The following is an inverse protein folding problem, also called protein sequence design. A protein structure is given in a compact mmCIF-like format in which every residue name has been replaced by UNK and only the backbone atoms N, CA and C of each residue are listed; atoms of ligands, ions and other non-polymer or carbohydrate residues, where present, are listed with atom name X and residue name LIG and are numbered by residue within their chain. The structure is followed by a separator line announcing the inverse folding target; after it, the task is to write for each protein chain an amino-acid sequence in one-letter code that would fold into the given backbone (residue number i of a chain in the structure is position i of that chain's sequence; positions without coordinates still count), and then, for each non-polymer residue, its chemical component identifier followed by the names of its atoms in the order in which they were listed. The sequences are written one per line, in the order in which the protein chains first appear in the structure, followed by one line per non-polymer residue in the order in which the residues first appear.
data_IF_336485577267
#
_entry.id   IF_336485577267
#
_cell.length_a   1.000
_cell.length_b   1.000
_cell.length_c   1.000
_cell.angle_alpha   90.00
_cell.angle_beta   90.00
_cell.angle_gamma   90.00
#
_symmetry.space_group_name_H-M   'P 1'
#
loop_
_entity.id
_entity.type
_entity.pdbx_description
1 polymer ?
#
# COMPACT_ATOMS: atom_id res chain seq x y z
N UNK A 1 -67.00 -10.61 -20.32
CA UNK A 1 -65.85 -9.47 -19.69
C UNK A 1 -64.71 -9.72 -18.86
N UNK A 2 -63.83 -9.73 -19.23
CA UNK A 2 -62.42 -10.09 -18.41
C UNK A 2 -62.03 -9.12 -17.54
N UNK A 3 -61.73 -9.19 -15.88
CA UNK A 3 -60.86 -8.29 -15.11
C UNK A 3 -59.63 -8.06 -15.49
N UNK A 4 -59.14 -6.62 -15.74
CA UNK A 4 -57.34 -6.64 -15.87
C UNK A 4 -56.90 -6.29 -14.76
N UNK A 5 -55.48 -7.51 -14.42
CA UNK A 5 -54.82 -7.57 -13.42
C UNK A 5 -53.38 -6.46 -13.92
N UNK A 6 -53.46 -5.46 -13.31
CA UNK A 6 -52.19 -5.02 -13.57
C UNK A 6 -51.28 -5.08 -12.50
N UNK A 7 -50.09 -6.11 -13.14
CA UNK A 7 -49.15 -6.40 -12.56
C UNK A 7 -47.94 -5.58 -12.64
N UNK A 8 -47.83 -4.66 -11.27
CA UNK A 8 -46.96 -3.42 -10.94
C UNK A 8 -46.06 -4.39 -10.96
N UNK A 9 -44.44 -4.47 -11.68
CA UNK A 9 -43.23 -5.04 -11.70
C UNK A 9 -42.44 -4.31 -10.63
N UNK A 10 -42.40 -4.20 -9.56
CA UNK A 10 -41.59 -3.55 -9.38
C UNK A 10 -39.43 -4.36 -9.54
N UNK A 11 -39.41 -3.22 -10.46
CA UNK A 11 -37.82 -3.68 -10.73
C UNK A 11 -37.05 -3.47 -9.48
N UNK A 12 -36.64 -4.79 -8.37
CA UNK A 12 -35.67 -4.09 -7.50
C UNK A 12 -34.41 -4.25 -8.58
N UNK A 13 -33.91 -2.78 -8.44
CA UNK A 13 -32.35 -2.14 -8.60
C UNK A 13 -31.48 -3.10 -7.84
N UNK A 14 -30.70 -3.91 -8.21
CA UNK A 14 -29.59 -4.38 -7.27
C UNK A 14 -28.76 -3.19 -7.39
N UNK A 15 -28.83 -2.50 -6.34
CA UNK A 15 -27.30 -1.51 -6.57
C UNK A 15 -26.30 -2.31 -5.76
N UNK A 16 -25.25 -2.32 -6.73
CA UNK A 16 -24.15 -3.81 -5.89
C UNK A 16 -23.18 -1.86 -5.64
N UNK A 17 -23.54 -1.37 -4.25
CA UNK A 17 -22.83 -0.73 -3.27
C UNK A 17 -21.44 -1.13 -3.54
N UNK A 18 -20.68 -0.93 -4.09
CA UNK A 18 -18.67 -0.65 -4.26
C UNK A 18 -18.33 -0.25 -2.57
N UNK A 19 -17.90 -0.40 -1.91
CA UNK A 19 -17.62 -0.30 -0.54
C UNK A 19 -16.62 1.46 -0.83
N UNK A 20 -17.35 2.44 -0.16
CA UNK A 20 -16.91 3.71 -0.62
C UNK A 20 -15.19 3.46 0.77
N UNK A 21 -14.41 4.08 0.31
CA UNK A 21 -12.97 4.70 1.24
C UNK A 21 -13.74 5.70 2.17
N UNK A 22 -13.33 5.49 3.24
CA UNK A 22 -14.28 6.11 4.51
C UNK A 22 -13.67 7.44 5.16
N UNK A 23 -12.10 7.10 4.58
CA UNK A 23 -11.30 8.44 4.94
C UNK A 23 -11.00 9.08 4.09
N UNK A 24 -11.04 10.60 4.42
CA UNK A 24 -10.90 12.04 3.87
C UNK A 24 -9.45 12.26 4.00
N UNK A 25 -9.63 12.69 2.61
CA UNK A 25 -7.77 12.65 2.29
C UNK A 25 -7.25 11.82 2.37
N UNK A 26 -7.47 10.37 1.62
CA UNK A 26 -6.79 9.61 2.02
C UNK A 26 -5.32 9.75 1.18
N UNK A 27 -5.29 10.43 0.54
CA UNK A 27 -3.59 10.31 -0.60
C UNK A 27 -3.20 11.35 0.08
N UNK A 28 -3.83 12.66 0.85
CA UNK A 28 -3.18 13.43 0.94
C UNK A 28 -2.97 14.97 0.33
N UNK A 29 -3.69 14.58 -0.91
CA UNK A 29 -3.39 15.72 -1.73
C UNK A 29 -4.40 17.23 -1.43
N UNK A 30 -4.85 17.33 -0.48
CA UNK A 30 -5.64 18.15 0.13
C UNK A 30 -5.27 18.65 1.08
N UNK A 31 -4.87 19.77 0.58
CA UNK A 31 -3.32 20.81 1.63
C UNK A 31 -4.00 22.19 1.47
N UNK A 32 -3.76 23.15 2.92
CA UNK A 32 -3.53 24.59 3.20
C UNK A 32 -2.61 25.38 2.54
N UNK A 33 -1.49 24.72 2.63
CA UNK A 33 -0.03 25.18 2.67
C UNK A 33 0.59 24.15 1.81
N UNK A 34 1.48 24.62 0.75
CA UNK A 34 2.45 23.88 0.34
C UNK A 34 3.56 24.27 1.30
N UNK A 35 4.41 22.55 1.37
CA UNK A 35 5.10 22.66 2.73
C UNK A 35 6.35 23.52 2.24
N UNK A 36 6.87 24.56 2.99
CA UNK A 36 8.04 25.40 2.76
C UNK A 36 9.16 24.85 3.62
N UNK A 37 8.93 24.15 4.34
CA UNK A 37 9.97 23.15 5.64
C UNK A 37 9.19 21.99 5.84
N UNK A 38 9.97 20.99 6.24
CA UNK A 38 9.64 19.74 7.08
C UNK A 38 9.23 19.53 8.29
N UNK A 39 8.11 18.68 8.93
CA UNK A 39 7.82 18.56 10.37
C UNK A 39 6.32 19.51 10.14
N UNK A 40 5.86 19.96 9.11
CA UNK A 40 4.51 21.02 9.27
C UNK A 40 3.63 20.25 8.84
N UNK A 41 3.27 18.54 8.60
CA UNK A 41 2.10 18.15 8.33
C UNK A 41 0.68 18.52 9.05
N UNK A 42 0.37 18.53 10.13
CA UNK A 42 -0.39 19.34 10.99
C UNK A 42 -0.64 20.45 10.46
N UNK A 43 -0.35 21.22 10.25
CA UNK A 43 -0.69 22.67 9.99
C UNK A 43 -0.92 23.01 8.05
N UNK A 44 -0.12 22.21 7.28
CA UNK A 44 -0.35 21.90 5.90
C UNK A 44 -1.37 20.95 6.04
N UNK A 45 -1.70 20.06 6.04
CA UNK A 45 -2.53 18.59 5.40
C UNK A 45 -4.06 19.32 5.90
N UNK A 46 -4.93 19.36 4.75
CA UNK A 46 -6.13 19.39 5.46
C UNK A 46 -7.01 17.67 5.81
N UNK A 47 -8.05 18.07 6.95
CA UNK A 47 -8.56 16.68 7.15
C UNK A 47 -7.47 15.72 8.43
N UNK A 48 -6.54 15.80 8.21
CA UNK A 48 -5.35 15.39 8.98
C UNK A 48 -4.97 16.00 10.45
N UNK A 49 -4.88 15.39 11.36
CA UNK A 49 -4.15 15.93 12.19
C UNK A 49 -2.46 14.28 12.87
N UNK A 50 -1.76 15.47 13.65
CA UNK A 50 -0.97 14.47 14.57
C UNK A 50 -0.68 14.58 16.47
N UNK A 51 -0.55 13.46 16.86
CA UNK A 51 -0.54 13.40 18.17
C UNK A 51 0.82 14.38 18.75
N UNK A 52 2.01 13.40 18.37
CA UNK A 52 3.30 14.70 18.88
C UNK A 52 4.33 14.46 18.24
N UNK A 53 5.43 15.16 17.90
CA UNK A 53 6.72 15.09 17.07
C UNK A 53 6.12 16.12 16.07
N UNK A 54 7.05 15.91 14.96
CA UNK A 54 7.30 16.77 13.79
C UNK A 54 7.32 15.91 12.39
N UNK A 55 5.66 15.14 12.15
CA UNK A 55 5.07 14.18 11.59
C UNK A 55 5.74 15.58 9.95
N UNK A 56 5.87 14.87 9.17
CA UNK A 56 6.76 15.68 7.71
C UNK A 56 5.44 15.10 6.72
N UNK A 57 5.52 16.40 5.74
CA UNK A 57 4.42 16.16 4.82
C UNK A 57 5.24 16.52 3.57
N UNK A 58 5.62 15.66 2.46
CA UNK A 58 6.24 15.43 1.55
C UNK A 58 5.40 15.77 0.34
N UNK A 59 5.33 16.92 -0.44
CA UNK A 59 4.44 16.97 -1.75
C UNK A 59 5.43 18.01 -2.67
N UNK A 60 5.73 17.49 -4.16
CA UNK A 60 6.08 18.01 -5.19
C UNK A 60 5.37 19.61 -5.77
N UNK A 61 4.59 20.15 -4.98
CA UNK A 61 4.14 21.34 -5.45
C UNK A 61 5.42 22.17 -4.79
N UNK A 62 6.03 21.99 -3.75
CA UNK A 62 7.01 22.37 -2.77
C UNK A 62 8.39 21.91 -3.42
N UNK A 63 9.01 23.68 -3.78
CA UNK A 63 10.41 23.49 -4.51
C UNK A 63 11.10 23.95 -3.59
N UNK A 64 10.98 23.43 -2.29
CA UNK A 64 12.24 23.21 -0.87
C UNK A 64 12.24 22.25 -0.35
N UNK A 65 11.06 21.25 0.19
CA UNK A 65 11.45 19.97 0.60
C UNK A 65 11.03 18.84 -0.60
N UNK A 66 10.06 18.97 -1.45
CA UNK A 66 9.19 18.07 -2.50
C UNK A 66 9.37 17.14 -2.02
N UNK A 67 10.14 15.87 -2.44
CA UNK A 67 9.73 14.43 -2.23
C UNK A 67 11.34 14.05 -1.34
N UNK A 68 12.45 15.16 -1.22
CA UNK A 68 13.64 15.08 0.17
C UNK A 68 13.21 15.61 1.05
N UNK A 69 13.54 14.72 2.39
CA UNK A 69 14.04 14.98 3.77
C UNK A 69 14.87 14.27 4.14
N UNK A 70 15.37 14.76 5.57
CA UNK A 70 16.19 14.26 6.40
C UNK A 70 16.48 12.84 6.35
N UNK A 71 15.46 12.24 5.96
CA UNK A 71 15.67 10.64 6.43
C UNK A 71 15.78 9.70 4.72
N UNK A 72 15.52 10.54 3.62
CA UNK A 72 15.62 10.59 2.37
C UNK A 72 14.64 10.43 1.42
N UNK A 73 14.43 9.64 0.06
CA UNK A 73 13.50 11.04 -0.65
C UNK A 73 12.96 9.26 -1.56
N UNK A 74 11.60 9.50 -1.72
CA UNK A 74 10.81 8.58 -2.17
C UNK A 74 9.40 9.35 -3.16
N UNK A 75 8.97 8.80 -4.26
CA UNK A 75 8.08 9.33 -5.05
C UNK A 75 7.00 9.15 -4.06
N UNK A 76 5.71 9.71 -4.42
CA UNK A 76 4.63 9.66 -4.11
C UNK A 76 4.01 8.16 -4.87
N UNK A 77 2.85 7.14 -3.89
CA UNK A 77 2.21 6.22 -4.56
C UNK A 77 1.52 6.56 -5.57
N UNK A 78 0.85 7.54 -5.15
CA UNK A 78 -0.39 8.15 -6.13
C UNK A 78 0.14 9.52 -5.66
N UNK A 79 -0.78 10.26 -6.42
CA UNK A 79 -0.70 11.52 -6.51
C UNK A 79 0.57 12.51 -6.62
N UNK A 80 0.83 13.25 -5.77
CA UNK A 80 1.81 13.91 -5.52
C UNK A 80 2.08 14.61 -3.99
N UNK A 81 1.60 13.81 -2.93
CA UNK A 81 1.60 13.92 -1.25
C UNK A 81 1.58 12.66 -0.77
N UNK A 82 2.81 12.94 0.08
CA UNK A 82 2.89 11.27 1.15
C UNK A 82 3.32 12.20 2.78
N UNK A 83 3.07 11.27 4.07
CA UNK A 83 3.06 11.71 5.14
C UNK A 83 4.67 11.06 5.41
N UNK A 84 5.57 11.42 6.00
CA UNK A 84 6.91 10.49 6.46
C UNK A 84 6.43 10.55 8.06
N UNK A 85 6.84 9.32 8.83
CA UNK A 85 6.92 9.34 10.56
C UNK A 85 7.80 8.55 10.86
N UNK A 86 8.63 8.91 12.21
CA UNK A 86 9.13 7.79 12.76
C UNK A 86 8.73 6.82 13.52
N UNK A 87 8.86 5.63 13.13
CA UNK A 87 8.12 4.71 13.57
C UNK A 87 8.65 3.75 14.58
N UNK A 88 10.26 3.92 14.89
CA UNK A 88 11.00 3.84 15.78
C UNK A 88 12.20 4.62 16.16
N UNK A 89 12.45 4.80 17.33
CA UNK A 89 13.65 5.43 17.75
C UNK A 89 13.96 5.47 18.95
N UNK A 90 15.38 5.90 19.64
CA UNK A 90 15.86 5.99 21.16
C UNK A 90 14.78 6.69 21.97
N UNK A 91 14.73 6.20 23.79
CA UNK A 91 13.72 7.30 24.24
C UNK A 91 12.55 6.89 23.52
N UNK A 92 12.12 5.75 23.11
CA UNK A 92 10.42 5.65 22.94
C UNK A 92 10.04 6.88 22.44
N UNK A 93 11.11 7.56 20.85
CA UNK A 93 10.11 8.47 20.16
C UNK A 93 9.50 7.81 19.05
N UNK A 94 7.94 8.32 18.60
CA UNK A 94 7.34 7.80 17.71
C UNK A 94 6.45 8.84 17.14
N UNK A 95 5.86 9.07 16.07
CA UNK A 95 5.30 9.89 15.12
C UNK A 95 3.48 9.07 15.00
N UNK A 96 2.88 10.04 14.83
CA UNK A 96 1.72 9.56 14.94
C UNK A 96 0.42 10.44 13.76
N UNK A 97 -0.03 9.80 12.77
CA UNK A 97 -1.09 11.08 11.67
C UNK A 97 -2.32 10.40 12.54
N UNK A 98 -3.41 10.69 12.57
CA UNK A 98 -4.61 11.32 12.66
C UNK A 98 -5.45 11.39 11.81
N UNK A 99 -6.53 10.80 11.36
CA UNK A 99 -7.25 11.44 10.15
C UNK A 99 -9.10 11.40 10.84
N UNK A 100 -9.98 11.86 10.09
CA UNK A 100 -11.30 11.56 10.77
C UNK A 100 -12.04 10.73 9.25
N UNK A 101 -12.99 9.87 10.16
CA UNK A 101 -13.73 9.24 8.75
C UNK A 101 -14.91 9.77 8.72
N UNK A 102 -15.29 9.46 6.98
CA UNK A 102 -16.55 10.24 6.80
C UNK A 102 -17.66 9.87 7.37
N UNK A 103 -18.04 9.11 7.73
CA UNK A 103 -18.94 8.58 8.77
C UNK A 103 -18.50 7.45 9.80
N UNK A 104 -19.28 7.41 11.23
CA UNK A 104 -18.91 6.28 11.96
C UNK A 104 -19.18 5.00 11.39
N UNK A 105 -18.25 4.23 12.26
CA UNK A 105 -17.95 2.70 11.72
C UNK A 105 -19.76 2.17 12.20
N UNK A 106 -20.31 1.35 11.92
CA UNK A 106 -20.91 0.82 11.80
C UNK A 106 -20.79 -0.65 12.81
N UNK A 107 -21.49 -1.14 13.99
CA UNK A 107 -21.21 -1.60 14.63
C UNK A 107 -21.37 -3.25 14.39
N UNK A 108 -20.62 -3.88 14.52
CA UNK A 108 -20.53 -5.67 14.38
C UNK A 108 -20.16 -5.48 12.50
N UNK A 109 -19.80 -4.86 12.10
CA UNK A 109 -19.55 -4.87 10.48
C UNK A 109 -18.16 -5.22 10.33
N UNK A 110 -17.67 -6.10 9.22
CA UNK A 110 -16.04 -6.12 9.24
C UNK A 110 -15.63 -5.13 7.89
N UNK A 111 -14.38 -4.40 8.48
CA UNK A 111 -14.05 -3.63 8.06
C UNK A 111 -12.60 -3.92 7.26
N UNK A 112 -11.83 -2.93 7.01
CA UNK A 112 -10.37 -3.47 6.63
C UNK A 112 -10.03 -1.85 6.38
N UNK A 113 -8.51 -1.78 7.38
CA UNK A 113 -7.83 -0.75 6.64
C UNK A 113 -6.72 -1.38 5.90
N UNK A 114 -6.14 -0.16 5.12
CA UNK A 114 -5.03 -0.56 4.03
C UNK A 114 -4.41 1.16 4.20
N UNK A 115 -3.23 0.74 4.55
CA UNK A 115 -2.39 1.62 3.51
C UNK A 115 -0.88 1.49 2.92
N UNK A 116 -0.27 2.61 2.51
CA UNK A 116 1.34 1.59 1.63
C UNK A 116 2.02 2.22 2.78
N UNK A 117 3.06 1.78 3.13
CA UNK A 117 3.88 2.10 3.97
C UNK A 117 5.76 1.84 2.74
N UNK A 118 6.88 2.86 2.55
CA UNK A 118 7.99 2.81 1.87
C UNK A 118 9.10 2.90 3.20
N UNK A 119 9.97 2.26 3.63
CA UNK A 119 10.70 2.18 4.88
C UNK A 119 12.07 3.87 3.76
N UNK A 120 12.52 4.81 5.01
CA UNK A 120 13.21 5.38 4.36
C UNK A 120 14.66 4.85 4.16
N UNK A 121 15.65 5.85 3.00
CA UNK A 121 16.82 5.55 2.71
C UNK A 121 17.87 5.04 4.04
N UNK A 122 17.87 6.37 4.49
CA UNK A 122 18.53 6.24 5.95
C UNK A 122 18.32 5.22 6.83
N UNK A 123 16.81 4.72 6.93
CA UNK A 123 16.34 4.06 8.18
C UNK A 123 17.53 2.88 8.44
N UNK A 124 17.75 2.66 9.63
CA UNK A 124 18.69 1.61 10.26
C UNK A 124 18.19 0.39 10.55
N UNK A 125 16.69 0.52 10.81
CA UNK A 125 15.95 -0.40 11.46
C UNK A 125 14.62 -0.84 10.12
N UNK A 126 14.01 -1.87 10.04
CA UNK A 126 12.31 -2.27 9.84
C UNK A 126 12.03 -2.67 10.68
N UNK A 127 10.26 -2.45 10.85
CA UNK A 127 9.68 -2.91 11.89
C UNK A 127 8.53 -3.77 11.22
N UNK A 128 7.64 -4.80 11.62
CA UNK A 128 6.50 -4.91 11.39
C UNK A 128 5.08 -4.72 12.06
N UNK A 129 5.66 -4.29 13.53
CA UNK A 129 4.31 -3.60 14.45
C UNK A 129 3.58 -2.13 13.93
N UNK A 130 3.27 -2.58 12.79
CA UNK A 130 2.50 -0.94 12.02
C UNK A 130 0.79 -1.67 13.03
N UNK A 131 0.23 -0.68 13.20
CA UNK A 131 -1.27 -0.64 13.42
C UNK A 131 -1.96 0.55 13.64
N UNK A 132 -2.99 0.02 13.75
CA UNK A 132 -4.09 1.37 13.93
C UNK A 132 -4.94 1.64 14.82
N UNK A 133 -5.21 2.53 15.72
CA UNK A 133 -5.99 2.86 17.22
C UNK A 133 -7.21 3.31 16.37
N UNK A 134 -8.15 3.31 16.51
CA UNK A 134 -10.05 3.89 16.61
C UNK A 134 -9.99 4.62 18.04
N UNK A 135 -10.44 5.42 17.70
CA UNK A 135 -11.38 6.54 19.00
C UNK A 135 -12.62 6.78 18.70
N UNK A 136 -13.82 7.26 19.56
CA UNK A 136 -14.85 7.66 19.33
C UNK A 136 -14.98 9.73 19.24
N UNK A 137 -13.45 9.77 19.19
CA UNK A 137 -13.53 11.24 19.11
C UNK A 137 -11.87 11.65 19.24
N UNK A 138 -11.23 12.87 18.51
CA UNK A 138 -10.09 13.08 18.24
C UNK A 138 -9.24 13.18 19.47
N UNK A 139 -7.79 13.03 19.75
CA UNK A 139 -7.09 12.61 20.63
C UNK A 139 -6.14 13.85 20.36
N UNK A 140 -6.00 14.65 21.41
CA UNK A 140 -5.25 15.95 21.63
C UNK A 140 -3.70 15.38 21.85
N UNK A 141 -3.10 16.01 20.84
CA UNK A 141 -1.66 15.84 21.63
C UNK A 141 -0.82 16.13 23.03
N UNK A 142 -1.38 16.84 23.55
CA UNK A 142 -1.39 17.48 24.41
C UNK A 142 -1.98 16.09 25.51
N UNK A 143 -2.76 15.90 25.33
CA UNK A 143 -3.19 15.05 25.96
C UNK A 143 -2.57 13.56 26.52
N UNK A 144 -1.75 12.95 25.73
CA UNK A 144 -0.97 12.01 25.27
C UNK A 144 0.42 11.87 25.47
N UNK A 145 0.65 13.42 25.97
CA UNK A 145 2.56 13.88 25.79
C UNK A 145 2.78 13.77 27.30
N UNK A 146 4.00 12.62 27.42
CA UNK A 146 4.85 12.40 28.68
C UNK A 146 6.11 12.80 28.54
N UNK A 147 6.63 14.10 28.68
CA UNK A 147 8.06 14.32 29.14
C UNK A 147 8.89 13.95 27.29
N UNK A 148 9.70 13.90 27.31
CA UNK A 148 10.96 13.31 26.31
C UNK A 148 10.21 12.05 25.23
N UNK A 149 9.03 11.68 25.66
CA UNK A 149 8.49 10.29 24.88
C UNK A 149 6.82 10.81 24.43
N UNK A 150 7.22 10.65 23.12
CA UNK A 150 6.42 10.15 22.04
C UNK A 150 5.33 9.37 22.30
N UNK A 151 5.55 8.11 22.52
CA UNK A 151 5.06 6.71 22.81
C UNK A 151 3.71 6.94 23.21
N UNK A 152 2.49 6.59 22.34
CA UNK A 152 1.66 6.57 23.41
C UNK A 152 1.08 5.42 23.27
N UNK A 153 0.53 4.92 24.88
CA UNK A 153 0.45 3.66 25.31
C UNK A 153 -1.21 3.75 25.92
N UNK A 154 -1.65 2.41 26.04
CA UNK A 154 -3.02 2.27 27.04
C UNK A 154 -3.37 3.39 28.16
N UNK A 155 -2.07 3.59 29.13
CA UNK A 155 -1.51 4.41 30.25
C UNK A 155 -1.88 5.63 29.56
N UNK A 156 -1.60 5.95 28.83
CA UNK A 156 -1.62 6.99 28.52
C UNK A 156 -3.11 7.80 27.94
N UNK A 157 -3.60 6.97 26.64
CA UNK A 157 -5.00 7.00 26.48
C UNK A 157 -6.01 6.99 27.53
N UNK A 158 -5.59 6.21 28.55
CA UNK A 158 -6.49 5.67 29.83
C UNK A 158 -7.04 6.52 30.60
N UNK A 159 -6.27 8.11 30.59
CA UNK A 159 -6.13 9.27 31.15
C UNK A 159 -6.89 10.19 30.57
N UNK A 160 -7.74 10.02 29.39
CA UNK A 160 -8.26 10.82 28.67
C UNK A 160 -9.81 10.47 29.02
N UNK A 161 -10.55 11.22 29.55
CA UNK A 161 -11.59 11.41 30.14
C UNK A 161 -12.66 10.86 28.60
N UNK A 162 -13.60 9.54 28.99
CA UNK A 162 -14.44 9.51 27.96
C UNK A 162 -13.87 9.33 26.65
N UNK A 163 -13.01 8.67 26.33
CA UNK A 163 -12.11 8.20 25.56
C UNK A 163 -12.89 6.23 25.18
N UNK A 164 -13.47 6.21 24.37
CA UNK A 164 -13.60 5.19 24.39
C UNK A 164 -12.89 4.99 22.57
N UNK A 165 -11.58 3.48 22.94
CA UNK A 165 -10.49 2.90 22.07
C UNK A 165 -10.33 1.35 21.79
N UNK A 166 -9.91 1.27 20.50
CA UNK A 166 -9.50 0.20 20.58
C UNK A 166 -7.66 -0.06 19.59
N UNK A 167 -7.82 -1.06 19.60
CA UNK A 167 -6.37 -1.32 19.14
C UNK A 167 -6.31 -2.40 17.97
N UNK A 168 -5.60 -2.13 16.93
CA UNK A 168 -5.74 -3.13 15.59
C UNK A 168 -4.39 -3.52 15.07
N UNK A 169 -3.92 -4.37 14.77
CA UNK A 169 -2.82 -5.43 13.88
C UNK A 169 -2.82 -6.00 13.28
N UNK A 170 -2.17 -5.83 12.25
CA UNK A 170 -1.96 -7.54 11.26
C UNK A 170 -2.64 -9.06 12.20
N UNK A 171 -2.79 -9.55 11.59
CA UNK A 171 -2.72 -10.90 12.01
C UNK A 171 -1.44 -11.71 11.59
N UNK A 172 -0.95 -11.64 10.40
CA UNK A 172 0.22 -11.82 10.30
C UNK A 172 0.92 -10.98 9.66
N UNK A 173 1.56 -9.98 10.54
CA UNK A 173 2.86 -8.87 10.33
C UNK A 173 3.83 -9.27 9.35
N UNK A 174 4.61 -8.43 8.58
CA UNK A 174 5.40 -8.74 7.78
C UNK A 174 6.97 -7.91 7.65
N UNK A 175 7.59 -7.95 7.97
CA UNK A 175 9.08 -7.23 8.15
C UNK A 175 8.67 -6.17 6.43
N UNK A 176 8.69 -5.34 7.12
CA UNK A 176 8.21 -3.67 5.90
C UNK A 176 9.72 -3.29 5.56
N UNK A 177 10.57 -4.03 5.00
CA UNK A 177 11.63 -3.54 4.72
C UNK A 177 12.15 -2.77 3.74
N UNK A 178 11.24 -2.62 2.69
CA UNK A 178 12.04 -2.20 1.50
C UNK A 178 11.59 -0.54 1.75
N UNK A 179 12.95 -0.47 1.14
CA UNK A 179 13.50 1.51 0.57
C UNK A 179 13.01 1.83 -0.78
N UNK A 180 12.25 0.85 -1.54
CA UNK A 180 12.39 1.08 -2.83
C UNK A 180 10.89 1.46 -3.40
N UNK A 181 10.37 0.74 -2.64
CA UNK A 181 8.85 0.38 -3.13
C UNK A 181 7.99 0.52 -1.67
N UNK A 182 6.59 0.76 -1.96
CA UNK A 182 5.90 1.07 -0.98
C UNK A 182 5.25 -0.07 -1.25
N UNK A 183 4.86 -1.11 0.13
CA UNK A 183 4.73 -2.03 0.77
C UNK A 183 3.43 -1.83 1.21
N UNK A 184 1.77 -2.68 0.89
CA UNK A 184 0.82 -2.48 1.66
C UNK A 184 0.95 -2.84 2.85
N UNK A 185 0.19 -2.20 3.93
CA UNK A 185 -0.42 -2.35 5.35
C UNK A 185 -2.16 -2.87 5.14
N UNK A 186 -2.05 -4.15 5.75
CA UNK A 186 -3.69 -4.02 5.67
C UNK A 186 -4.41 -5.39 7.32
N UNK A 187 -4.75 -4.97 7.70
CA UNK A 187 -5.50 -4.86 9.24
C UNK A 187 -7.23 -4.97 8.73
N UNK A 188 -7.16 -6.16 8.73
CA UNK A 188 -8.95 -6.43 9.04
C UNK A 188 -9.82 -6.64 10.47
N UNK A 189 -10.54 -5.95 10.49
CA UNK A 189 -11.39 -5.55 11.93
C UNK A 189 -12.73 -5.66 12.18
N UNK A 190 -13.90 -5.65 13.08
CA UNK A 190 -14.77 -5.76 13.37
C UNK A 190 -15.14 -4.87 14.18
N UNK A 191 -15.95 -3.89 13.60
CA UNK A 191 -16.06 -2.33 14.44
C UNK A 191 -17.10 -2.57 15.35
N UNK A 192 -17.02 -1.55 16.70
CA UNK A 192 -17.85 -1.47 17.81
C UNK A 192 -18.53 -0.52 17.82
N UNK A 193 -18.86 0.34 16.39
CA UNK A 193 -19.65 1.17 16.77
C UNK A 193 -19.53 2.37 16.99
N UNK A 194 -18.31 2.82 17.73
CA UNK A 194 -17.84 3.82 18.23
C UNK A 194 -16.54 4.91 17.20
N UNK A 195 -15.93 4.33 16.49
CA UNK A 195 -14.94 4.71 15.56
C UNK A 195 -15.06 5.67 14.66
N UNK A 196 -14.46 6.95 15.00
CA UNK A 196 -14.94 7.92 14.19
C UNK A 196 -13.76 8.63 13.75
N UNK A 197 -12.86 8.79 14.26
CA UNK A 197 -11.24 8.99 14.47
C UNK A 197 -10.01 7.61 14.25
N UNK A 198 -9.12 7.44 13.49
CA UNK A 198 -8.28 6.90 13.38
C UNK A 198 -6.76 7.52 13.82
N UNK A 199 -5.80 6.32 13.92
CA UNK A 199 -4.59 7.07 14.33
C UNK A 199 -3.67 5.85 13.86
N UNK A 200 -2.70 6.27 13.11
CA UNK A 200 -1.68 5.41 12.42
C UNK A 200 -0.14 5.78 12.88
N UNK A 201 0.41 4.22 13.44
CA UNK A 201 1.73 3.85 13.88
C UNK A 201 1.96 3.01 14.61
N UNK A 202 3.03 3.13 14.95
CA UNK A 202 3.86 2.06 16.41
C UNK A 202 3.57 2.27 17.53
N UNK A 203 2.40 1.86 18.03
CA UNK A 203 2.31 1.95 19.69
C UNK A 203 3.06 0.66 20.39
N UNK A 204 3.75 -0.52 19.92
CA UNK A 204 4.61 -1.40 20.73
C UNK A 204 5.76 -0.36 21.28
N UNK A 205 5.87 -0.90 22.80
CA UNK A 205 7.27 -0.44 23.12
C UNK A 205 8.43 -0.60 22.06
N UNK A 206 9.60 -0.20 22.88
CA UNK A 206 11.02 -0.33 22.21
C UNK A 206 11.07 -1.60 22.46
N UNK A 207 11.08 -2.30 23.68
CA UNK A 207 11.73 -3.80 23.87
C UNK A 207 10.32 -5.08 23.37
N UNK A 208 9.18 -4.28 23.05
CA UNK A 208 8.14 -4.98 21.88
C UNK A 208 7.93 -5.16 20.47
N UNK A 209 8.44 -3.65 20.18
CA UNK A 209 8.38 -3.81 18.97
C UNK A 209 9.57 -4.89 17.99
N UNK A 210 9.32 -5.75 17.30
CA UNK A 210 10.44 -6.28 16.75
C UNK A 210 10.74 -5.48 14.90
N UNK A 211 12.29 -5.43 15.13
CA UNK A 211 13.06 -4.87 14.73
C UNK A 211 13.59 -5.85 13.54
N UNK A 212 14.11 -5.52 12.57
CA UNK A 212 15.41 -6.33 11.49
C UNK A 212 16.18 -4.47 11.20
N UNK A 213 17.83 -4.97 11.48
CA UNK A 213 18.88 -4.09 11.21
C UNK A 213 18.80 -4.29 9.45
N UNK A 214 18.24 -3.03 9.03
CA UNK A 214 18.96 -3.41 7.41
C UNK A 214 19.32 -2.20 6.84
N UNK A 215 20.27 -1.73 7.76
CA UNK A 215 21.59 -1.11 7.66
C UNK A 215 23.10 -1.18 8.38
N UNK A 216 24.34 -0.88 7.50
CA UNK A 216 25.37 -1.04 8.63
C UNK A 216 25.75 -0.12 9.27
N UNK A 217 25.28 1.18 8.62
CA UNK A 217 25.47 2.50 9.44
C UNK A 217 26.02 2.50 10.66
N UNK A 218 26.54 3.72 11.04
CA UNK A 218 26.94 3.73 12.71
C UNK A 218 26.61 4.91 13.04
N UNK A 219 25.75 5.24 12.51
CA UNK A 219 24.44 5.88 13.08
C UNK A 219 23.28 5.28 14.08
N UNK A 220 22.70 5.95 14.97
CA UNK A 220 21.89 5.53 16.00
C UNK A 220 20.53 4.84 15.27
N UNK A 221 19.68 3.43 15.82
CA UNK A 221 19.04 2.98 15.40
C UNK A 221 17.65 3.54 15.41
N UNK A 222 16.87 3.77 14.27
CA UNK A 222 15.77 4.13 13.84
C UNK A 222 14.68 3.68 12.78
N UNK A 223 13.92 3.73 12.66
CA UNK A 223 12.75 3.68 11.51
C UNK A 223 11.82 4.59 11.39
N UNK A 224 11.78 4.64 9.96
CA UNK A 224 10.93 5.74 9.59
C UNK A 224 10.43 5.56 7.67
N UNK A 225 8.88 5.93 8.65
CA UNK A 225 8.30 5.25 6.56
C UNK A 225 7.66 6.60 6.02
N UNK A 226 7.82 6.41 5.18
CA UNK A 226 6.85 7.07 4.13
C UNK A 226 5.26 6.26 4.14
N UNK A 227 4.21 7.31 4.29
CA UNK A 227 2.81 6.74 4.17
C UNK A 227 2.01 7.13 3.24
N UNK A 228 1.43 6.55 2.52
CA UNK A 228 0.37 7.17 1.61
C UNK A 228 -0.78 6.14 1.25
N UNK A 229 -1.94 6.28 0.27
CA UNK A 229 -3.23 5.87 0.23
C UNK A 229 -3.91 5.40 1.08
N UNK A 230 -4.12 5.61 2.41
CA UNK A 230 -5.26 5.05 3.17
C UNK A 230 -6.25 5.03 3.07
N UNK A 231 -6.76 3.71 3.37
CA UNK A 231 -8.44 3.27 3.48
C UNK A 231 -9.06 2.87 4.46
N UNK A 232 -9.90 3.22 4.46
CA UNK A 232 -10.53 2.17 5.41
C UNK A 232 -12.19 1.76 4.92
N UNK A 233 -12.65 0.26 4.52
CA UNK A 233 -13.86 -0.14 3.79
C UNK A 233 -14.15 -1.09 4.30
N UNK A 234 -15.36 -1.30 3.96
CA UNK A 234 -16.24 -2.56 4.46
C UNK A 234 -16.23 -3.48 3.98
N UNK A 235 -15.82 -4.48 4.15
CA UNK A 235 -15.47 -5.89 3.95
C UNK A 235 -17.04 -6.85 3.75
N UNK A 236 -17.28 -6.22 2.45
CA UNK A 236 -18.89 -7.02 1.66
C UNK A 236 -18.51 -7.86 0.91
N UNK A 237 -17.34 -8.68 1.35
CA UNK A 237 -17.26 -10.16 0.95
C UNK A 237 -16.36 -10.52 1.53
N UNK A 238 -16.37 -12.02 1.98
CA UNK A 238 -15.24 -13.02 1.95
C UNK A 238 -14.15 -12.42 0.90
N UNK A 239 -13.49 -12.23 1.01
CA UNK A 239 -12.10 -12.17 0.11
C UNK A 239 -11.72 -13.20 -0.27
N UNK A 240 -11.59 -13.90 -1.50
CA UNK A 240 -10.60 -14.92 -2.07
C UNK A 240 -9.32 -14.69 -0.57
N UNK A 241 -9.18 -15.92 -0.46
CA UNK A 241 -7.74 -15.98 0.21
C UNK A 241 -7.28 -14.61 -0.10
N UNK A 242 -6.55 -13.26 0.58
CA UNK A 242 -5.38 -12.41 0.02
C UNK A 242 -4.13 -13.37 -0.07
N UNK A 243 -3.91 -13.40 -1.25
CA UNK A 243 -3.15 -14.27 -2.27
C UNK A 243 -3.25 -15.35 -2.72
N UNK A 244 -4.17 -15.64 -3.59
CA UNK A 244 -4.08 -17.04 -4.21
C UNK A 244 -3.31 -16.56 -5.56
N UNK A 245 -2.01 -16.87 -6.22
CA UNK A 245 -0.75 -17.74 -5.13
C UNK A 245 0.22 -16.63 -5.25
N UNK A 246 0.85 -16.15 -4.34
CA UNK A 246 2.64 -16.08 -4.38
C UNK A 246 3.28 -16.46 -5.56
N UNK A 247 4.01 -15.64 -6.24
CA UNK A 247 5.48 -15.01 -6.27
C UNK A 247 5.85 -16.35 -4.80
N UNK A 248 6.71 -17.53 -4.94
CA UNK A 248 6.77 -17.93 -3.03
C UNK A 248 8.41 -17.38 -3.00
N UNK A 249 7.55 -16.67 -1.87
CA UNK A 249 8.99 -16.25 -1.04
C UNK A 249 9.78 -17.00 -1.01
N UNK A 250 11.41 -16.82 -1.18
CA UNK A 250 12.74 -17.26 -0.62
C UNK A 250 12.45 -17.30 0.62
N UNK A 251 11.99 -18.75 0.96
CA UNK A 251 12.36 -19.39 2.34
C UNK A 251 13.56 -20.49 2.18
N UNK A 252 14.79 -20.50 1.55
CA UNK A 252 15.78 -21.69 1.75
C UNK A 252 15.81 -22.61 1.09
N UNK A 253 14.55 -23.20 0.10
CA UNK A 253 14.28 -24.05 -0.51
C UNK A 253 14.00 -23.27 -1.79
N UNK A 254 14.12 -23.64 -2.79
CA UNK A 254 13.92 -23.15 -4.69
C UNK A 254 12.07 -23.33 -4.53
N UNK A 255 11.89 -21.47 -4.77
CA UNK A 255 10.05 -21.85 -4.82
C UNK A 255 9.73 -22.54 -5.66
N UNK A 256 8.40 -23.46 -5.57
CA UNK A 256 7.95 -24.30 -6.85
C UNK A 256 6.99 -23.07 -7.20
N UNK A 257 7.43 -22.74 -8.31
CA UNK A 257 6.51 -22.20 -9.21
C UNK A 257 6.00 -23.32 -10.21
N UNK A 258 4.45 -23.48 -9.76
CA UNK A 258 3.92 -24.53 -10.87
C UNK A 258 4.00 -24.48 -12.83
N UNK A 259 3.74 -24.96 -12.88
CA UNK A 259 3.53 -25.07 -15.01
C UNK A 259 2.59 -25.24 -15.36
N UNK A 260 2.39 -24.24 -16.44
CA UNK A 260 1.22 -23.71 -17.11
C UNK A 260 0.14 -22.84 -15.97
N UNK A 261 0.78 -22.27 -15.08
CA UNK A 261 -0.52 -21.56 -14.42
C UNK A 261 0.19 -20.10 -14.69
N UNK A 262 -0.46 -19.07 -14.45
CA UNK A 262 -0.32 -17.41 -14.93
C UNK A 262 -0.35 -16.65 -13.33
N UNK A 263 1.19 -16.42 -13.06
CA UNK A 263 1.26 -15.36 -12.10
C UNK A 263 1.29 -13.60 -12.45
N UNK A 264 1.20 -13.36 -11.53
CA UNK A 264 1.07 -11.76 -11.19
C UNK A 264 2.03 -11.10 -11.07
N UNK A 265 2.74 -10.35 -11.49
CA UNK A 265 4.21 -9.89 -10.78
C UNK A 265 3.44 -8.88 -9.93
N UNK A 266 3.74 -8.75 -8.40
CA UNK A 266 3.69 -7.98 -7.50
C UNK A 266 3.80 -6.64 -7.37
N UNK A 267 4.99 -6.62 -7.94
CA UNK A 267 6.00 -5.18 -7.88
C UNK A 267 6.71 -4.34 -9.39
N UNK A 268 6.02 -5.38 -10.81
CA UNK A 268 6.39 -4.95 -11.71
C UNK A 268 6.03 -3.65 -12.36
N UNK A 269 6.25 -2.13 -11.99
CA UNK A 269 5.88 -1.12 -11.90
C UNK A 269 6.80 -0.21 -13.12
N UNK A 270 5.85 0.43 -13.92
CA UNK A 270 6.34 1.22 -14.93
C UNK A 270 6.28 3.29 -14.79
N UNK A 271 7.19 3.52 -15.25
CA UNK A 271 6.56 5.18 -15.47
C UNK A 271 5.51 5.14 -16.11
N UNK A 272 4.77 6.31 -15.73
CA UNK A 272 3.69 6.46 -16.41
C UNK A 272 4.29 6.79 -18.01
N UNK A 273 2.97 6.41 -18.86
CA UNK A 273 3.17 6.24 -20.11
C UNK A 273 4.55 6.15 -20.76
N UNK A 274 5.35 5.37 -19.90
CA UNK A 274 6.63 4.23 -20.66
C UNK A 274 6.70 3.35 -20.35
N UNK A 275 7.67 2.25 -20.93
CA UNK A 275 7.90 1.03 -20.96
C UNK A 275 9.24 0.87 -20.00
N UNK A 276 9.89 1.95 -19.64
CA UNK A 276 11.27 1.76 -18.97
C UNK A 276 11.18 0.67 -17.32
N UNK A 277 11.54 -0.22 -16.95
CA UNK A 277 11.29 -0.41 -15.59
C UNK A 277 11.77 0.03 -14.51
N UNK A 278 11.34 0.20 -13.67
CA UNK A 278 11.75 0.70 -12.13
C UNK A 278 12.47 -0.01 -12.09
N UNK A 279 13.76 0.43 -10.67
CA UNK A 279 14.57 -0.79 -9.87
C UNK A 279 14.25 -1.64 -9.51
N UNK A 280 12.70 -1.21 -8.65
CA UNK A 280 11.79 -1.90 -7.55
C UNK A 280 11.48 -3.06 -8.24
N UNK A 281 11.17 -2.96 -9.86
CA UNK A 281 10.74 -4.38 -10.49
C UNK A 281 11.43 -5.64 -10.54
N UNK A 282 12.77 -4.97 -10.68
CA UNK A 282 14.44 -5.93 -10.89
C UNK A 282 14.31 -6.90 -9.76
N UNK A 283 14.49 -6.86 -8.47
CA UNK A 283 14.08 -7.58 -7.82
C UNK A 283 13.39 -8.87 -8.11
N UNK A 284 11.90 -8.56 -8.07
CA UNK A 284 11.03 -9.97 -8.70
C UNK A 284 11.03 -10.33 -10.04
N UNK A 285 11.68 -9.58 -10.66
CA UNK A 285 11.98 -10.64 -12.04
C UNK A 285 13.68 -10.66 -11.60
N UNK A 286 14.42 -10.53 -10.48
CA UNK A 286 15.66 -11.26 -10.76
C UNK A 286 15.75 -12.39 -9.71
N UNK A 287 14.52 -12.77 -9.18
CA UNK A 287 14.16 -14.34 -8.77
C UNK A 287 13.80 -15.07 -9.66
N UNK A 288 12.82 -14.62 -10.59
CA UNK A 288 12.48 -15.49 -11.68
C UNK A 288 13.37 -15.76 -12.73
N UNK A 289 14.50 -15.11 -12.95
CA UNK A 289 15.63 -15.55 -13.44
C UNK A 289 16.31 -16.45 -12.78
N UNK A 290 16.72 -16.31 -11.82
CA UNK A 290 16.88 -17.20 -10.98
C UNK A 290 16.84 -18.78 -10.87
N UNK A 291 15.78 -18.29 -11.03
CA UNK A 291 14.55 -20.21 -11.62
C UNK A 291 14.61 -20.71 -12.73
N UNK A 292 14.51 -19.84 -13.72
CA UNK A 292 14.86 -20.11 -15.00
C UNK A 292 16.16 -20.68 -15.41
N UNK A 293 17.03 -19.87 -14.69
CA UNK A 293 18.64 -20.23 -14.53
C UNK A 293 19.18 -21.64 -14.07
N UNK A 294 17.93 -21.91 -13.20
CA UNK A 294 18.24 -23.51 -12.56
C UNK A 294 17.55 -24.36 -13.40
N UNK A 295 16.42 -24.27 -14.01
CA UNK A 295 15.91 -24.82 -14.65
C UNK A 295 15.83 -24.69 -16.04
N UNK A 296 16.72 -25.41 -17.01
CA UNK A 296 16.98 -24.84 -18.83
C UNK A 296 15.78 -25.09 -19.36
N UNK A 297 14.79 -26.45 -18.81
CA UNK A 297 14.28 -26.48 -19.65
C UNK A 297 12.75 -26.03 -20.03
N UNK A 298 12.97 -24.57 -18.84
CA UNK A 298 11.72 -23.75 -18.72
C UNK A 298 11.48 -22.90 -19.90
N UNK A 299 10.37 -22.55 -20.35
CA UNK A 299 10.02 -21.27 -20.97
C UNK A 299 9.21 -20.69 -20.54
N UNK A 300 8.98 -19.21 -20.66
CA UNK A 300 8.50 -18.31 -20.02
C UNK A 300 7.97 -17.31 -20.96
N UNK A 301 6.22 -17.19 -21.01
CA UNK A 301 5.70 -16.60 -21.49
C UNK A 301 5.37 -15.07 -20.49
N UNK A 302 5.32 -13.58 -20.99
CA UNK A 302 5.12 -12.51 -20.33
C UNK A 302 3.85 -11.92 -21.08
N UNK A 303 3.21 -11.35 -20.17
CA UNK A 303 2.27 -10.58 -20.41
C UNK A 303 1.20 -9.19 -19.98
N UNK A 304 1.75 -8.06 -20.81
CA UNK A 304 1.36 -7.09 -20.33
C UNK A 304 -0.16 -6.42 -20.17
N UNK A 305 -0.83 -6.12 -19.57
CA UNK A 305 -2.27 -5.47 -19.14
C UNK A 305 -2.12 -3.87 -19.25
N UNK A 306 -3.37 -3.43 -19.58
CA UNK A 306 -3.67 -1.88 -19.16
C UNK A 306 -4.64 -1.71 -18.80
N UNK A 307 -5.04 -0.70 -18.13
CA UNK A 307 -6.45 0.04 -17.54
C UNK A 307 -7.54 0.15 -19.05
N UNK A 308 -8.66 0.66 -18.99
CA UNK A 308 -9.38 1.00 -20.00
C UNK A 308 -9.50 2.73 -20.28
N UNK A 309 -8.38 3.31 -20.16
CA UNK A 309 -7.92 4.89 -20.76
C UNK A 309 -7.22 4.94 -21.55
N UNK A 310 -7.85 5.40 -23.04
CA UNK A 310 -7.23 5.99 -23.62
C UNK A 310 -7.63 4.80 -25.31
N UNK A 311 -7.27 5.04 -26.38
CA UNK A 311 -7.27 4.19 -27.59
C UNK A 311 -6.96 2.63 -26.91
N UNK A 312 -7.76 2.29 -27.82
CA UNK A 312 -7.51 0.30 -27.69
C UNK A 312 -6.09 0.40 -28.87
N UNK A 313 -5.59 1.10 -29.19
CA UNK A 313 -4.53 0.65 -30.24
C UNK A 313 -3.17 1.06 -29.25
N UNK A 314 -3.27 2.57 -28.72
CA UNK A 314 -2.15 2.96 -27.65
C UNK A 314 -2.22 1.69 -26.68
N UNK A 315 -2.87 1.10 -25.80
CA UNK A 315 -3.02 0.25 -24.86
C UNK A 315 -2.56 -0.75 -25.30
N UNK A 316 -2.59 -1.33 -26.75
CA UNK A 316 -1.96 -2.62 -26.88
C UNK A 316 -0.76 -2.24 -27.26
N UNK A 317 -0.51 -1.48 -27.84
CA UNK A 317 1.19 -1.20 -28.02
C UNK A 317 2.38 -0.82 -26.13
N UNK A 318 1.15 -0.20 -25.80
CA UNK A 318 2.05 0.18 -24.46
C UNK A 318 1.89 -1.03 -23.52
N UNK A 319 0.95 -2.49 -23.39
CA UNK A 319 0.83 -3.30 -22.57
C UNK A 319 2.44 -4.17 -23.21
N UNK A 320 2.57 -3.94 -24.27
CA UNK A 320 3.35 -4.91 -25.32
C UNK A 320 4.55 -4.66 -25.43
N UNK A 321 4.61 -3.06 -25.11
CA UNK A 321 6.39 -2.50 -24.42
C UNK A 321 6.67 -3.32 -23.01
N UNK A 322 5.79 -3.10 -22.47
CA UNK A 322 6.05 -3.24 -20.83
C UNK A 322 6.40 -4.58 -20.76
N UNK A 323 5.64 -5.66 -21.60
CA UNK A 323 5.95 -6.93 -21.77
C UNK A 323 7.16 -7.33 -21.68
N UNK A 324 7.58 -6.73 -23.23
CA UNK A 324 9.06 -6.68 -23.89
C UNK A 324 10.26 -6.33 -22.92
N UNK A 325 9.99 -4.87 -22.17
CA UNK A 325 11.14 -4.09 -21.11
C UNK A 325 11.25 -5.74 -20.10
N UNK A 326 10.25 -6.34 -19.66
CA UNK A 326 10.48 -7.87 -18.74
C UNK A 326 11.07 -8.79 -19.35
N UNK A 327 11.07 -9.22 -21.00
CA UNK A 327 11.78 -9.85 -21.35
C UNK A 327 12.85 -9.55 -21.68
N UNK A 328 13.58 -8.48 -22.37
CA UNK A 328 14.34 -7.83 -22.21
C UNK A 328 15.43 -8.07 -21.35
N UNK A 329 14.47 -7.54 -19.72
CA UNK A 329 15.46 -7.72 -19.03
C UNK A 329 15.73 -9.48 -18.33
N UNK A 330 15.02 -10.23 -18.37
CA UNK A 330 15.14 -11.59 -18.16
C UNK A 330 16.10 -12.03 -19.41
N UNK A 331 16.31 -11.75 -20.19
CA UNK A 331 17.50 -12.15 -21.38
C UNK A 331 18.84 -11.39 -20.94
N UNK A 332 18.89 -10.03 -20.43
CA UNK A 332 20.05 -9.41 -19.97
C UNK A 332 20.47 -10.34 -19.03
N UNK A 333 19.50 -10.76 -17.90
CA UNK A 333 20.18 -11.72 -16.82
C UNK A 333 20.60 -13.11 -17.53
N UNK A 334 21.26 -13.44 -18.91
CA UNK A 334 21.23 -14.79 -19.08
C UNK A 334 19.92 -15.84 -19.70
N UNK A 335 19.08 -15.69 -19.69
CA UNK A 335 17.89 -16.25 -20.00
C UNK A 335 18.14 -16.43 -21.31
N UNK A 336 17.99 -17.33 -22.01
CA UNK A 336 18.43 -18.11 -23.55
C UNK A 336 16.70 -16.68 -23.91
N UNK A 337 17.26 -16.32 -25.41
CA UNK A 337 16.33 -15.62 -25.42
C UNK A 337 14.86 -16.69 -26.68
N UNK A 338 15.25 -17.85 -26.56
CA UNK A 338 14.36 -18.75 -27.68
C UNK A 338 13.15 -18.98 -26.28
N UNK A 339 13.43 -18.95 -25.18
CA UNK A 339 12.63 -19.50 -23.94
C UNK A 339 12.19 -18.48 -23.65
N UNK A 340 12.05 -16.77 -23.93
CA UNK A 340 11.20 -15.91 -23.68
C UNK A 340 10.35 -15.50 -24.83
N UNK A 341 9.04 -15.47 -24.80
CA UNK A 341 7.91 -15.06 -25.09
C UNK A 341 7.01 -13.86 -24.37
N UNK A 342 6.69 -12.79 -25.35
CA UNK A 342 5.90 -11.77 -24.51
C UNK A 342 4.74 -11.25 -25.80
N UNK A 343 3.92 -10.81 -25.06
CA UNK A 343 2.60 -10.25 -25.60
C UNK A 343 1.68 -9.30 -24.76
N UNK A 344 1.73 -8.02 -25.40
CA UNK A 344 0.80 -7.37 -25.02
C UNK A 344 -1.48 -7.41 -25.14
N UNK A 345 -1.75 -7.64 -24.02
CA UNK A 345 -2.92 -7.43 -24.34
C UNK A 345 -3.95 -6.20 -24.01
N UNK A 346 -3.20 -5.02 -24.00
CA UNK A 346 -4.13 -3.92 -24.14
C UNK A 346 -5.15 -3.96 -22.83
N UNK A 347 -6.34 -3.04 -22.86
CA UNK A 347 -7.17 -3.69 -21.68
C UNK A 347 -8.01 -4.89 -22.29
N UNK A 348 -7.65 -5.47 -22.91
CA UNK A 348 -8.90 -6.45 -23.47
C UNK A 348 -8.83 -7.97 -22.75
N UNK A 349 -8.41 -7.48 -21.33
CA UNK A 349 -8.18 -8.56 -20.24
C UNK A 349 -8.00 -7.99 -18.88
N UNK A 350 -9.48 -7.54 -18.53
CA UNK A 350 -9.44 -6.72 -17.00
C UNK A 350 -9.82 -7.97 -16.48
N UNK A 351 -9.26 -7.41 -14.81
CA UNK A 351 -9.25 -8.58 -13.82
C UNK A 351 -10.29 -7.58 -12.87
N UNK A 352 -10.35 -6.43 -12.68
CA UNK A 352 -11.33 -5.25 -11.72
C UNK A 352 -12.11 -4.51 -12.79
N UNK A 353 -12.99 -3.99 -12.18
CA UNK A 353 -13.29 -2.61 -12.82
C UNK A 353 -12.67 -1.34 -13.53
N UNK A 354 -13.08 -0.98 -14.27
CA UNK A 354 -12.26 0.46 -14.94
C UNK A 354 -12.84 1.66 -14.56
N UNK A 355 -13.84 1.42 -14.16
CA UNK A 355 -14.45 2.48 -13.74
C UNK A 355 -14.14 3.40 -12.14
N UNK A 356 -13.31 2.09 -11.24
CA UNK A 356 -12.48 2.25 -10.27
C UNK A 356 -11.17 2.99 -10.29
N UNK A 357 -10.44 4.00 -9.86
CA UNK A 357 -8.99 3.79 -10.12
C UNK A 357 -8.04 2.54 -9.35
N UNK A 358 -8.83 1.76 -8.53
CA UNK A 358 -8.23 0.81 -8.10
C UNK A 358 -8.48 -0.45 -8.70
N UNK A 359 -9.58 -0.37 -9.59
CA UNK A 359 -9.74 -1.28 -10.60
C UNK A 359 -8.88 -1.16 -11.96
N UNK A 360 -8.68 0.28 -12.21
CA UNK A 360 -7.50 0.41 -13.20
C UNK A 360 -6.26 0.15 -12.65
N UNK A 361 -5.82 0.34 -11.35
CA UNK A 361 -4.41 0.02 -10.96
C UNK A 361 -4.21 -1.44 -10.87
N UNK A 362 -5.18 -2.15 -10.69
CA UNK A 362 -5.10 -3.60 -10.88
C UNK A 362 -4.97 -4.49 -12.01
N UNK A 363 -6.01 -3.69 -12.87
CA UNK A 363 -5.46 -3.82 -14.48
C UNK A 363 -4.27 -3.38 -15.10
N UNK A 364 -3.62 -2.03 -15.06
CA UNK A 364 -2.18 -2.17 -15.17
C UNK A 364 -1.19 -3.33 -14.50
N UNK A 365 -1.15 -4.00 -15.11
CA UNK A 365 -0.28 -5.16 -14.34
C UNK A 365 0.34 -6.04 -15.38
N UNK A 366 1.69 -6.74 -15.23
CA UNK A 366 1.98 -7.89 -16.06
C UNK A 366 1.87 -9.00 -15.01
N UNK A 367 1.84 -10.12 -15.88
CA UNK A 367 1.45 -11.37 -16.21
C UNK A 367 2.68 -12.32 -16.32
N UNK A 368 3.11 -13.41 -15.86
CA UNK A 368 3.71 -14.55 -16.74
C UNK A 368 3.16 -15.70 -16.50
N UNK A 369 4.07 -16.89 -17.84
CA UNK A 369 3.74 -18.19 -17.27
C UNK A 369 4.80 -19.06 -17.51
N UNK A 370 5.21 -19.87 -16.64
CA UNK A 370 6.30 -20.80 -17.29
C UNK A 370 5.50 -22.23 -17.63
N UNK A 371 6.42 -22.67 -18.95
CA UNK A 371 6.00 -23.67 -20.08
C UNK A 371 7.06 -24.59 -19.61
N UNK A 372 7.04 -25.66 -20.07
CA UNK A 372 8.12 -27.23 -20.31
C UNK A 372 7.90 -27.41 -21.93
N UNK A 373 8.84 -27.52 -22.24
CA UNK A 373 8.90 -28.48 -23.79
C UNK A 373 9.15 -29.99 -23.74
#
# INVERSE_FOLDING_TARGET
MKPLFSVCLLLLAITHSNSQNLVKNSSFEDYKICPEDIGKFKDNVTNWSILQGTTDYLNSCSRTVGFLNHNGKQIARSGFAYAGIFTYSNKDYREYIQGTLEEPLEKDKKYIVTFYVSLADYATLAIEDFSILFTNKPVAGSAVQSSNKTLVTRKTLSKINDLIYDHYQQIDPILYKSKQIWMQVYIPFTAKGYETHFTIGNFASNTRTQTLKVSDSNEKDFSYYYIDDVSVEVKDRELPPLYEETVPQITDATPKIERNKIYTFKNVLFEFNKADLLSASEEEINVLATILRNNKKLFIEIYGHTDAVGSQERNLELSNERAKSVATYLIEKGIDKDRVKWLGYGSSKPIADNATEEGRTQNRRVEFKVLEN
#
